data_IF_178717009619
#
_entry.id   IF_178717009619
#
_cell.length_a   1.000
_cell.length_b   1.000
_cell.length_c   1.000
_cell.angle_alpha   90.00
_cell.angle_beta   90.00
_cell.angle_gamma   90.00
#
_symmetry.space_group_name_H-M   'P 1'
#
loop_
_entity.id
_entity.type
_entity.pdbx_description
1 polymer ?
#
# COMPACT_ATOMS: atom_id res chain seq x y z
N UNK A 1 12.55 1.43 45.54
CA UNK A 1 11.56 1.43 45.24
C UNK A 1 11.95 -0.80 45.23
N UNK A 2 11.97 -1.28 46.43
CA UNK A 2 12.57 -2.30 46.41
C UNK A 2 11.45 -3.49 46.05
N UNK A 3 11.55 -4.31 44.65
CA UNK A 3 10.41 -5.50 44.74
C UNK A 3 11.19 -6.43 45.14
N UNK A 4 10.27 -7.14 46.10
CA UNK A 4 10.69 -8.32 47.03
C UNK A 4 10.17 -9.56 45.98
N UNK A 5 10.62 -10.33 45.20
CA UNK A 5 10.23 -11.88 44.46
C UNK A 5 10.52 -12.42 45.66
N UNK A 6 9.68 -13.68 46.30
CA UNK A 6 9.28 -14.37 46.62
C UNK A 6 8.99 -15.89 46.03
N UNK A 7 10.34 -16.44 46.00
CA UNK A 7 9.92 -18.25 45.31
C UNK A 7 9.84 -18.74 46.72
N UNK A 8 8.95 -19.64 45.92
CA UNK A 8 8.26 -20.35 47.16
C UNK A 8 8.91 -22.21 46.55
N UNK A 9 9.74 -23.13 46.71
CA UNK A 9 10.41 -24.38 46.57
C UNK A 9 9.44 -24.78 47.75
N UNK A 10 8.25 -26.06 47.23
CA UNK A 10 7.95 -27.20 48.49
C UNK A 10 8.91 -28.31 47.61
N UNK A 11 9.23 -28.84 48.60
CA UNK A 11 10.16 -30.30 48.89
C UNK A 11 8.70 -31.17 49.00
N UNK A 12 8.88 -32.12 49.12
CA UNK A 12 8.84 -33.21 49.30
C UNK A 12 9.55 -34.84 48.92
N UNK A 13 10.56 -34.86 49.61
CA UNK A 13 11.12 -36.65 49.71
C UNK A 13 12.28 -35.77 49.76
N UNK A 14 13.35 -36.88 50.57
CA UNK A 14 14.84 -36.26 50.36
C UNK A 14 15.95 -37.12 49.90
N UNK A 15 15.55 -36.62 48.20
CA UNK A 15 16.29 -37.47 47.65
C UNK A 15 16.92 -36.91 45.82
N UNK A 16 16.28 -35.75 45.82
CA UNK A 16 16.19 -34.86 44.60
C UNK A 16 17.72 -34.17 44.13
N UNK A 17 18.42 -34.89 43.45
CA UNK A 17 19.42 -34.12 42.42
C UNK A 17 18.60 -32.78 42.11
N UNK A 18 19.09 -31.26 41.81
CA UNK A 18 18.88 -29.90 41.90
C UNK A 18 19.04 -30.19 40.44
N UNK A 19 17.75 -30.73 39.25
CA UNK A 19 17.95 -31.08 37.67
C UNK A 19 18.24 -29.22 37.56
N UNK A 20 19.07 -28.28 37.06
CA UNK A 20 19.25 -26.89 36.46
C UNK A 20 18.90 -27.12 35.12
N UNK A 21 18.06 -26.90 34.23
CA UNK A 21 18.02 -27.06 32.81
C UNK A 21 19.13 -26.23 32.83
N UNK A 22 19.70 -26.58 31.47
CA UNK A 22 20.85 -26.55 30.39
C UNK A 22 21.01 -25.39 29.80
N UNK A 23 20.51 -24.23 30.22
CA UNK A 23 20.52 -23.20 29.35
C UNK A 23 20.70 -22.05 30.07
N UNK A 24 20.52 -22.07 31.34
CA UNK A 24 21.14 -20.66 32.37
C UNK A 24 22.90 -20.76 32.51
N UNK A 25 23.32 -19.73 31.40
CA UNK A 25 24.83 -19.26 32.50
C UNK A 25 24.93 -18.51 33.10
N UNK A 26 24.78 -18.97 34.47
CA UNK A 26 25.02 -18.19 35.66
C UNK A 26 26.56 -17.90 35.96
N UNK A 27 27.31 -16.86 35.01
CA UNK A 27 28.49 -16.68 34.91
C UNK A 27 28.57 -15.27 36.22
N UNK A 28 27.82 -14.67 36.56
CA UNK A 28 28.07 -13.74 37.67
C UNK A 28 27.25 -13.71 38.93
N UNK A 29 26.73 -14.74 39.63
CA UNK A 29 26.37 -15.05 40.71
C UNK A 29 27.81 -15.32 41.60
N UNK A 30 28.09 -14.29 42.76
CA UNK A 30 29.19 -14.55 43.29
C UNK A 30 28.36 -14.84 44.56
N UNK A 31 29.02 -16.38 45.05
CA UNK A 31 28.32 -16.54 46.31
C UNK A 31 26.83 -16.80 46.51
N UNK A 32 26.63 -18.33 46.44
CA UNK A 32 25.53 -19.33 46.33
C UNK A 32 26.26 -20.05 47.75
N UNK A 33 25.60 -19.58 49.12
CA UNK A 33 25.82 -19.56 50.53
C UNK A 33 24.44 -20.70 50.62
N UNK A 34 24.80 -22.20 50.63
CA UNK A 34 23.29 -22.98 51.31
C UNK A 34 23.36 -23.21 52.70
N UNK A 35 22.58 -23.08 53.42
CA UNK A 35 22.06 -23.65 55.07
C UNK A 35 20.97 -24.84 54.95
N UNK A 36 21.45 -25.91 55.41
CA UNK A 36 20.49 -26.77 55.82
C UNK A 36 19.44 -26.48 56.82
N UNK A 37 18.58 -25.53 56.44
CA UNK A 37 17.51 -25.78 57.55
C UNK A 37 16.58 -24.32 57.02
N UNK A 38 15.21 -24.93 56.51
CA UNK A 38 13.95 -23.65 55.94
C UNK A 38 14.67 -22.56 55.03
N UNK A 39 13.56 -22.26 55.08
CA UNK A 39 13.28 -21.12 53.40
C UNK A 39 14.31 -19.88 53.36
N UNK A 40 14.92 -20.08 52.34
CA UNK A 40 15.94 -18.75 51.46
C UNK A 40 15.24 -17.99 51.25
N UNK A 41 15.67 -16.05 51.52
CA UNK A 41 15.30 -15.16 50.54
C UNK A 41 16.29 -15.10 49.80
N UNK A 42 16.71 -14.84 48.35
CA UNK A 42 17.91 -14.28 47.85
C UNK A 42 17.43 -12.68 47.32
N UNK A 43 18.34 -12.02 48.08
CA UNK A 43 18.14 -10.41 47.68
C UNK A 43 19.14 -10.00 46.19
N UNK A 44 18.82 -10.02 44.95
CA UNK A 44 19.12 -9.69 43.96
C UNK A 44 19.57 -7.93 43.74
N UNK A 45 20.62 -7.57 43.80
CA UNK A 45 20.68 -6.27 43.66
C UNK A 45 20.07 -5.66 42.76
N UNK A 46 19.78 -4.44 42.19
CA UNK A 46 18.69 -4.11 41.46
C UNK A 46 19.24 -3.70 40.12
N UNK A 47 20.65 -3.55 40.27
CA UNK A 47 21.39 -3.61 38.78
C UNK A 47 21.60 -4.84 37.90
N UNK A 48 21.33 -5.63 38.45
CA UNK A 48 21.65 -7.17 38.02
C UNK A 48 20.33 -7.71 37.35
N UNK A 49 18.90 -7.11 37.91
CA UNK A 49 17.90 -7.84 37.70
C UNK A 49 17.33 -7.30 36.36
N UNK A 50 17.63 -6.35 35.43
CA UNK A 50 16.97 -5.65 34.35
C UNK A 50 17.99 -6.88 34.00
N UNK A 51 19.13 -7.09 33.59
CA UNK A 51 19.59 -8.20 32.84
C UNK A 51 19.11 -9.22 32.57
N UNK A 52 18.64 -10.27 33.75
CA UNK A 52 17.97 -11.31 34.19
C UNK A 52 16.85 -12.11 33.09
N UNK A 53 15.92 -10.45 33.30
CA UNK A 53 14.32 -11.03 32.69
C UNK A 53 14.43 -11.16 31.16
N UNK A 54 15.05 -10.23 30.59
CA UNK A 54 15.67 -9.94 28.86
C UNK A 54 16.79 -11.21 28.65
N UNK A 55 16.09 -12.49 28.19
CA UNK A 55 17.57 -13.71 27.53
C UNK A 55 18.35 -12.62 26.70
N UNK A 56 19.33 -12.79 26.59
CA UNK A 56 20.01 -12.30 25.55
C UNK A 56 19.81 -12.89 23.94
N UNK A 57 18.88 -12.70 23.31
CA UNK A 57 18.64 -12.25 22.14
C UNK A 57 19.71 -10.95 21.50
N UNK A 58 20.54 -11.04 21.02
CA UNK A 58 21.34 -10.29 20.91
C UNK A 58 21.12 -8.95 20.76
N UNK A 59 22.04 -7.93 21.47
CA UNK A 59 21.55 -6.96 22.03
C UNK A 59 21.58 -5.88 20.67
N UNK A 60 20.68 -6.10 19.77
CA UNK A 60 20.54 -5.44 18.57
C UNK A 60 19.79 -4.08 19.07
N UNK A 61 20.30 -2.81 18.90
CA UNK A 61 19.63 -1.90 19.51
C UNK A 61 17.75 -2.00 18.33
N UNK A 62 17.21 -1.62 19.29
CA UNK A 62 15.41 -1.50 19.13
C UNK A 62 15.26 -0.59 18.05
N UNK A 63 14.99 -1.19 16.79
CA UNK A 63 14.48 -0.20 15.83
C UNK A 63 13.20 0.38 16.03
N UNK A 64 13.73 1.76 15.85
CA UNK A 64 12.78 3.21 16.19
C UNK A 64 11.92 3.73 14.68
N UNK A 65 11.42 3.14 14.66
CA UNK A 65 10.17 3.60 13.16
C UNK A 65 9.31 4.39 12.84
N UNK A 66 9.05 4.98 12.44
CA UNK A 66 8.06 6.46 12.27
C UNK A 66 7.14 5.75 10.86
N UNK A 67 5.75 6.16 11.18
CA UNK A 67 5.40 6.00 9.67
C UNK A 67 5.09 7.57 9.85
N UNK A 68 5.24 8.22 8.75
CA UNK A 68 4.56 9.46 8.08
C UNK A 68 3.83 9.96 7.46
N UNK A 69 1.99 10.17 7.69
CA UNK A 69 1.68 10.59 7.12
C UNK A 69 0.82 11.78 6.69
N UNK A 70 0.69 12.26 5.58
CA UNK A 70 -0.04 14.11 5.12
C UNK A 70 -1.13 13.87 5.46
N UNK A 71 -1.97 14.60 6.43
CA UNK A 71 -3.26 14.65 6.31
C UNK A 71 -4.01 15.23 5.45
N UNK A 72 -4.92 14.51 4.58
CA UNK A 72 -5.76 14.64 3.65
C UNK A 72 -4.84 15.32 2.20
N UNK A 73 -4.16 14.54 2.56
CA UNK A 73 -2.80 14.78 1.32
C UNK A 73 -3.52 15.58 0.21
N UNK A 74 -4.07 15.57 -1.06
CA UNK A 74 -5.17 15.84 -2.05
C UNK A 74 -5.46 17.08 -1.89
N UNK A 75 -6.48 17.47 -0.67
CA UNK A 75 -7.11 18.81 -0.05
C UNK A 75 -5.58 19.86 0.41
N UNK A 76 -5.25 18.75 1.39
CA UNK A 76 -4.13 20.34 1.72
C UNK A 76 -3.33 20.64 1.03
N UNK A 77 -2.68 19.72 -0.55
CA UNK A 77 -1.80 20.37 -1.55
C UNK A 77 -2.18 20.95 -2.19
N UNK A 78 -3.79 20.82 -2.45
CA UNK A 78 -4.84 21.59 -3.52
C UNK A 78 -4.39 23.21 -2.42
N UNK A 79 -4.98 23.10 -1.43
CA UNK A 79 -5.26 24.54 -0.71
C UNK A 79 -3.66 24.90 -0.65
N UNK A 80 -2.54 24.27 -0.53
CA UNK A 80 -1.06 25.44 -0.55
C UNK A 80 -0.86 25.84 -1.72
N UNK A 81 -1.57 25.05 -3.03
CA UNK A 81 -1.26 25.81 -4.14
C UNK A 81 -1.94 27.30 -4.33
N UNK A 82 -3.39 26.47 -3.88
CA UNK A 82 -4.60 27.95 -4.34
C UNK A 82 -4.28 29.22 -3.36
N UNK A 83 -3.72 28.77 -2.10
CA UNK A 83 -2.60 30.49 -1.03
C UNK A 83 -1.85 30.57 -2.02
N UNK A 84 -0.80 29.95 -2.26
CA UNK A 84 0.18 30.49 -3.05
C UNK A 84 0.32 31.44 -4.66
N UNK A 85 -1.23 30.91 -4.97
CA UNK A 85 -1.39 31.66 -6.50
C UNK A 85 -2.36 32.61 -5.81
N UNK A 86 -3.07 33.22 -4.10
CA UNK A 86 -3.31 34.10 -4.06
C UNK A 86 -5.27 34.10 -4.05
N UNK A 87 -5.18 32.74 -3.41
CA UNK A 87 -6.54 32.41 -3.13
C UNK A 87 -7.24 33.07 -2.09
N UNK A 88 -8.56 33.70 -1.89
CA UNK A 88 -8.34 34.02 0.03
C UNK A 88 -9.00 33.31 0.65
N UNK A 89 -9.57 31.86 0.38
CA UNK A 89 -9.77 31.25 1.01
C UNK A 89 -9.24 29.83 1.47
N UNK A 90 -8.83 29.31 2.13
CA UNK A 90 -8.14 28.10 2.84
C UNK A 90 -9.22 26.92 2.66
N UNK A 91 -9.46 26.19 1.34
CA UNK A 91 -10.27 25.10 1.11
C UNK A 91 -10.22 23.98 2.32
N UNK A 92 -9.53 23.98 3.25
CA UNK A 92 -9.18 23.11 4.74
C UNK A 92 -10.49 23.58 5.43
N UNK A 93 -11.00 24.95 5.35
CA UNK A 93 -11.34 25.07 7.06
C UNK A 93 -12.52 25.24 6.52
N UNK A 94 -13.10 25.15 4.94
CA UNK A 94 -14.81 25.30 4.73
C UNK A 94 -15.29 23.58 4.16
N UNK A 95 -16.53 23.15 4.30
CA UNK A 95 -17.13 22.07 4.04
C UNK A 95 -16.13 22.08 2.32
N UNK A 96 -15.41 20.94 2.13
CA UNK A 96 -14.61 20.72 0.51
C UNK A 96 -14.14 19.27 0.78
N UNK A 97 -14.19 18.86 -0.92
CA UNK A 97 -13.41 18.02 -1.55
C UNK A 97 -12.63 18.26 -2.69
N UNK A 98 -11.94 16.83 -2.89
CA UNK A 98 -11.39 16.80 -3.95
C UNK A 98 -11.80 16.11 -4.30
N UNK A 99 -12.77 15.72 -5.41
CA UNK A 99 -13.41 14.74 -6.55
C UNK A 99 -12.84 14.73 -8.25
N UNK A 100 -13.80 13.56 -8.71
CA UNK A 100 -13.66 13.72 -10.51
C UNK A 100 -14.81 14.17 -10.82
N UNK A 101 -15.07 14.34 -11.82
CA UNK A 101 -16.04 15.13 -12.43
C UNK A 101 -17.55 14.99 -11.77
N UNK A 102 -18.58 15.52 -11.86
CA UNK A 102 -20.16 15.17 -11.17
C UNK A 102 -20.70 14.77 -12.10
N UNK A 103 -20.44 14.82 -13.63
CA UNK A 103 -21.51 13.93 -14.55
C UNK A 103 -20.93 13.03 -14.93
N UNK A 104 -19.53 12.65 -14.75
CA UNK A 104 -19.12 11.32 -14.91
C UNK A 104 -19.69 10.31 -14.46
N UNK A 105 -19.58 9.06 -14.73
CA UNK A 105 -19.15 7.89 -14.06
C UNK A 105 -18.27 7.49 -12.68
N UNK A 106 -16.88 8.38 -13.44
CA UNK A 106 -15.60 8.22 -11.91
C UNK A 106 -15.76 9.11 -10.68
N UNK A 107 -16.85 10.03 -10.72
CA UNK A 107 -17.12 11.09 -9.74
C UNK A 107 -17.15 10.49 -8.72
N UNK A 108 -15.57 10.42 -8.31
CA UNK A 108 -15.65 9.85 -6.62
C UNK A 108 -14.75 10.64 -5.69
N UNK A 109 -15.37 11.00 -4.34
CA UNK A 109 -14.51 11.63 -2.97
C UNK A 109 -12.98 11.25 -3.28
N UNK A 110 -11.66 11.66 -3.30
CA UNK A 110 -10.18 11.36 -3.36
C UNK A 110 -10.10 11.97 -1.77
N UNK A 111 -10.51 13.04 -1.09
CA UNK A 111 -10.11 13.68 -0.29
C UNK A 111 -11.32 14.70 0.36
N UNK A 112 -11.21 15.24 1.45
CA UNK A 112 -12.07 16.08 2.28
C UNK A 112 -11.39 16.47 3.57
N UNK A 113 -12.22 17.84 3.40
CA UNK A 113 -11.58 18.71 4.60
C UNK A 113 -12.46 18.16 5.77
N UNK A 114 -11.73 18.50 7.02
CA UNK A 114 -12.42 18.05 8.37
C UNK A 114 -13.89 18.56 8.61
N UNK A 115 -14.24 19.92 8.28
CA UNK A 115 -15.47 20.25 8.00
C UNK A 115 -16.18 19.78 7.20
N UNK A 116 -16.01 19.04 6.12
CA UNK A 116 -16.66 17.99 5.10
C UNK A 116 -16.95 16.59 5.64
N UNK A 117 -16.22 16.14 7.01
CA UNK A 117 -16.19 14.70 7.35
C UNK A 117 -17.51 15.07 8.71
N UNK A 118 -17.74 16.59 8.83
CA UNK A 118 -19.11 16.05 9.92
C UNK A 118 -20.21 16.37 9.18
N UNK A 119 -20.50 16.95 8.16
CA UNK A 119 -21.33 16.23 7.04
C UNK A 119 -21.66 14.60 6.67
N UNK A 120 -20.53 13.82 7.46
CA UNK A 120 -20.61 11.76 7.15
C UNK A 120 -20.52 11.98 5.43
N UNK A 121 -19.63 12.76 5.01
CA UNK A 121 -18.77 12.79 4.03
C UNK A 121 -18.15 11.50 4.12
N UNK A 122 -17.71 10.37 3.16
CA UNK A 122 -16.68 9.69 2.78
C UNK A 122 -15.80 9.65 1.91
N UNK A 123 -14.35 9.53 1.82
CA UNK A 123 -13.45 9.02 1.25
C UNK A 123 -13.94 7.38 -0.28
N UNK A 124 -13.87 7.69 -1.26
CA UNK A 124 -14.61 6.88 -1.93
C UNK A 124 -16.04 6.67 -2.54
N UNK A 125 -16.76 7.92 -2.00
CA UNK A 125 -17.93 7.92 -2.07
C UNK A 125 -17.83 8.68 -3.14
N UNK A 126 -19.58 8.49 -3.98
CA UNK A 126 -19.75 9.19 -5.54
C UNK A 126 -19.81 10.66 -4.50
N UNK A 127 -19.20 11.73 -5.92
CA UNK A 127 -19.59 12.65 -5.37
C UNK A 127 -21.16 13.27 -5.49
N UNK A 128 -21.43 12.87 -6.18
CA UNK A 128 -23.04 13.47 -6.07
C UNK A 128 -23.55 12.93 -5.01
N UNK A 129 -23.65 11.32 -4.18
CA UNK A 129 -23.73 11.53 -2.81
C UNK A 129 -23.27 12.72 -1.61
N UNK A 130 -22.36 12.90 -2.15
CA UNK A 130 -21.58 13.78 -1.23
C UNK A 130 -22.32 15.26 -1.04
N UNK A 131 -22.86 15.93 -2.21
CA UNK A 131 -23.57 16.79 -2.53
C UNK A 131 -24.76 17.12 -2.03
N UNK A 132 -25.33 15.41 -2.07
CA UNK A 132 -26.58 15.75 -0.92
C UNK A 132 -26.58 15.65 0.62
N UNK A 133 -25.40 15.51 0.69
CA UNK A 133 -25.12 15.63 2.46
C UNK A 133 -24.76 16.61 2.36
N UNK A 134 -24.22 17.70 1.99
CA UNK A 134 -23.63 18.97 1.99
C UNK A 134 -23.95 19.86 0.31
N UNK A 135 -24.78 20.70 0.15
CA UNK A 135 -25.38 21.45 -0.89
C UNK A 135 -23.70 22.26 -1.52
N UNK A 136 -23.78 23.24 -0.32
CA UNK A 136 -22.68 24.06 -0.47
C UNK A 136 -21.66 23.64 0.00
N UNK A 137 -21.37 22.41 -0.76
CA UNK A 137 -19.42 21.81 -0.67
C UNK A 137 -18.65 22.16 -2.11
N UNK A 138 -18.02 22.97 -1.46
CA UNK A 138 -16.66 23.32 -2.51
C UNK A 138 -16.04 21.99 -3.17
N UNK A 139 -15.92 21.70 -4.26
CA UNK A 139 -15.17 20.68 -4.64
C UNK A 139 -14.62 21.65 -6.13
N UNK A 140 -12.78 20.75 -6.16
CA UNK A 140 -11.56 20.95 -6.95
C UNK A 140 -11.49 19.78 -7.44
N UNK A 141 -11.18 19.98 -9.03
CA UNK A 141 -10.57 18.33 -9.70
C UNK A 141 -9.20 18.34 -9.17
N UNK A 142 -8.65 17.12 -9.18
CA UNK A 142 -7.56 16.46 -8.56
C UNK A 142 -6.24 16.89 -9.61
N UNK A 143 -5.50 17.35 -9.14
CA UNK A 143 -3.95 17.63 -9.99
C UNK A 143 -2.93 16.54 -9.51
N UNK A 144 -3.07 15.12 -10.22
CA UNK A 144 -2.06 14.65 -9.81
C UNK A 144 -0.65 14.56 -10.17
N UNK A 145 -0.30 15.74 -11.25
CA UNK A 145 0.96 16.30 -11.50
C UNK A 145 1.94 16.80 -10.23
N UNK A 146 0.44 17.78 -9.48
CA UNK A 146 0.96 18.77 -8.56
C UNK A 146 1.64 17.67 -7.51
N UNK A 147 0.08 16.52 -7.74
CA UNK A 147 0.86 15.64 -6.37
C UNK A 147 1.84 15.05 -6.14
N UNK A 148 2.51 14.64 -6.88
CA UNK A 148 3.26 13.66 -7.08
C UNK A 148 4.43 14.64 -7.15
N UNK A 149 4.55 16.07 -7.39
CA UNK A 149 5.85 17.17 -7.02
C UNK A 149 5.89 17.15 -5.89
N UNK A 150 4.50 17.37 -4.86
CA UNK A 150 4.65 17.65 -3.30
C UNK A 150 5.16 16.62 -2.42
N UNK A 151 4.28 15.04 -3.15
CA UNK A 151 5.31 13.72 -2.66
C UNK A 151 6.56 13.53 -2.84
N UNK A 152 7.12 14.29 -3.86
CA UNK A 152 8.97 14.14 -3.97
C UNK A 152 9.27 14.61 -3.30
N UNK A 153 8.76 16.01 -3.36
CA UNK A 153 9.63 16.98 -2.51
C UNK A 153 9.76 16.82 -0.95
N UNK A 154 8.44 16.28 -0.16
CA UNK A 154 8.15 15.80 0.77
C UNK A 154 9.02 14.75 1.12
N UNK A 155 9.67 13.52 0.26
CA UNK A 155 10.46 12.73 0.13
C UNK A 155 11.65 12.79 -0.03
N UNK A 156 12.54 14.00 -0.65
CA UNK A 156 13.12 14.50 -0.79
C UNK A 156 13.83 15.30 0.68
N UNK A 157 13.03 16.15 1.59
CA UNK A 157 13.33 16.70 2.50
C UNK A 157 12.99 15.44 3.96
N UNK A 158 12.49 14.74 3.93
CA UNK A 158 12.61 13.74 4.67
C UNK A 158 14.17 13.11 4.68
N UNK A 159 14.39 12.55 3.32
CA UNK A 159 15.88 11.93 3.11
C UNK A 159 16.98 13.06 3.70
N UNK A 160 16.79 14.16 4.09
CA UNK A 160 17.99 14.80 4.47
C UNK A 160 18.43 14.48 6.46
N UNK A 161 17.18 13.76 7.00
CA UNK A 161 17.32 12.92 8.27
C UNK A 161 18.42 11.59 7.86
N UNK A 162 17.90 10.83 7.28
CA UNK A 162 18.25 9.57 6.60
C UNK A 162 17.68 8.90 5.49
N UNK A 163 18.54 7.85 5.17
CA UNK A 163 18.44 7.28 3.66
C UNK A 163 17.24 6.08 3.96
N UNK A 164 17.21 5.73 4.89
CA UNK A 164 16.64 4.66 5.07
C UNK A 164 14.47 4.97 5.19
N UNK A 165 14.10 5.33 3.88
CA UNK A 165 13.03 5.71 4.13
C UNK A 165 12.27 4.83 2.61
N UNK A 166 11.34 3.72 3.26
CA UNK A 166 10.13 3.47 2.27
C UNK A 166 9.20 4.13 2.43
N UNK A 167 8.52 4.50 1.24
CA UNK A 167 7.93 5.14 0.29
C UNK A 167 6.27 4.39 0.21
N UNK A 168 5.64 4.00 0.88
CA UNK A 168 4.47 3.30 0.45
C UNK A 168 3.78 4.11 -0.49
N UNK A 169 3.05 4.88 -0.49
CA UNK A 169 2.18 5.70 -1.33
C UNK A 169 3.02 7.16 -1.97
N UNK A 170 1.30 8.10 -2.18
CA UNK A 170 2.11 9.60 -2.64
C UNK A 170 2.32 10.41 -1.44
N UNK A 171 1.75 10.17 0.09
CA UNK A 171 1.49 10.55 1.11
C UNK A 171 1.79 10.15 2.37
N UNK A 172 2.13 8.99 2.22
CA UNK A 172 2.91 7.60 3.64
C UNK A 172 4.09 7.36 3.02
N UNK A 173 5.08 7.30 4.50
CA UNK A 173 6.09 6.26 3.88
C UNK A 173 6.77 6.00 5.32
N UNK A 174 7.35 5.17 5.55
CA UNK A 174 8.20 4.39 6.79
C UNK A 174 9.41 5.29 6.47
N UNK A 175 9.85 5.43 8.01
CA UNK A 175 11.65 6.02 8.17
C UNK A 175 11.91 5.18 9.33
N UNK A 176 13.65 4.86 9.40
CA UNK A 176 14.42 3.81 10.00
C UNK A 176 15.09 4.88 10.91
N UNK A 177 14.90 5.38 12.17
CA UNK A 177 15.35 6.55 12.84
C UNK A 177 16.05 6.37 13.42
N UNK A 178 16.47 4.52 13.53
CA UNK A 178 17.12 3.79 14.81
C UNK A 178 18.96 4.64 14.71
N UNK A 179 19.37 4.71 13.26
CA UNK A 179 20.82 5.05 13.18
C UNK A 179 21.00 6.66 13.54
N UNK A 180 19.82 7.44 13.17
CA UNK A 180 20.20 9.38 13.66
C UNK A 180 19.70 9.48 14.86
N UNK A 181 18.79 8.64 16.17
CA UNK A 181 18.55 8.48 17.07
C UNK A 181 19.06 9.30 18.10
N UNK A 182 20.54 9.04 18.31
CA UNK A 182 21.11 9.97 19.23
C UNK A 182 21.73 11.44 18.80
N UNK A 183 21.04 11.84 17.66
CA UNK A 183 21.15 12.82 17.48
C UNK A 183 20.35 14.03 18.32
N UNK A 184 19.15 13.60 18.91
CA UNK A 184 17.79 14.16 19.47
C UNK A 184 18.09 13.70 20.67
N UNK A 185 17.08 14.34 21.27
CA UNK A 185 16.73 14.14 22.47
C UNK A 185 15.93 13.00 22.93
N UNK A 186 14.95 12.89 22.35
CA UNK A 186 14.07 11.71 22.05
C UNK A 186 13.67 11.58 20.78
N UNK A 187 12.82 10.29 20.61
CA UNK A 187 12.38 10.25 19.09
C UNK A 187 10.90 11.24 19.14
N UNK A 188 10.18 11.05 20.45
CA UNK A 188 8.98 11.83 20.38
C UNK A 188 9.34 13.53 19.84
N UNK A 189 10.44 14.03 20.42
CA UNK A 189 11.01 15.38 19.93
C UNK A 189 11.63 15.63 18.81
N UNK A 190 12.20 14.45 17.77
CA UNK A 190 12.49 14.70 16.73
C UNK A 190 11.13 14.78 15.59
N UNK A 191 9.96 13.88 16.14
CA UNK A 191 9.01 13.80 15.16
C UNK A 191 8.36 15.15 15.30
N UNK A 192 8.28 15.98 16.42
CA UNK A 192 8.12 17.05 16.67
C UNK A 192 8.76 18.18 15.63
N UNK A 193 9.75 17.80 15.92
CA UNK A 193 10.60 18.77 14.91
C UNK A 193 10.10 18.67 13.36
N UNK A 194 10.05 17.12 12.78
CA UNK A 194 10.09 16.95 11.61
C UNK A 194 8.46 17.54 11.36
N UNK A 195 7.11 17.22 11.94
CA UNK A 195 5.89 17.62 12.04
C UNK A 195 6.53 19.44 12.09
N UNK A 196 7.25 19.97 12.52
CA UNK A 196 7.03 21.59 12.49
C UNK A 196 7.78 22.09 10.99
N UNK A 197 8.62 21.43 11.02
CA UNK A 197 9.66 21.96 9.28
C UNK A 197 8.92 21.58 8.45
N UNK A 198 7.76 20.58 8.21
CA UNK A 198 6.80 20.36 7.17
C UNK A 198 6.16 21.01 7.00
N UNK A 199 5.65 22.14 8.10
CA UNK A 199 4.37 22.59 8.29
C UNK A 199 4.83 24.15 7.82
N UNK A 200 6.47 24.28 8.38
CA UNK A 200 7.07 25.48 7.61
C UNK A 200 7.28 25.85 6.35
N UNK A 201 8.01 24.96 5.39
CA UNK A 201 8.61 24.04 4.39
C UNK A 201 7.49 24.22 3.19
N UNK A 202 6.25 23.52 3.66
CA UNK A 202 5.55 23.26 2.49
C UNK A 202 3.80 23.68 3.31
N UNK A 203 3.78 24.35 4.27
CA UNK A 203 2.25 24.33 4.64
C UNK A 203 1.22 23.62 4.40
N UNK A 204 1.39 22.44 4.88
CA UNK A 204 0.51 21.23 5.20
C UNK A 204 0.90 20.52 6.35
N UNK A 205 0.28 20.01 7.21
CA UNK A 205 0.41 18.83 8.28
C UNK A 205 0.71 17.23 7.84
N UNK A 206 1.51 16.84 8.88
CA UNK A 206 1.47 15.32 8.97
C UNK A 206 1.51 14.77 10.23
N UNK A 207 0.71 13.64 10.01
CA UNK A 207 0.38 12.65 11.53
C UNK A 207 1.97 11.82 11.42
N UNK A 208 2.42 11.53 12.99
CA UNK A 208 3.59 10.35 13.11
C UNK A 208 3.37 9.59 13.97
N UNK A 209 3.63 8.39 13.59
CA UNK A 209 3.75 7.16 14.57
C UNK A 209 4.77 6.81 14.74
N UNK A 210 5.03 6.47 15.95
CA UNK A 210 6.43 5.88 16.72
C UNK A 210 6.24 3.75 17.27
N UNK A 211 7.28 4.05 16.68
CA UNK A 211 7.21 2.26 17.38
C UNK A 211 8.64 1.55 16.76
N UNK A 212 8.70 0.33 17.09
CA UNK A 212 9.54 -0.62 16.97
C UNK A 212 9.71 -1.60 15.62
N UNK A 213 8.48 -1.04 15.21
CA UNK A 213 7.87 -1.80 13.91
C UNK A 213 7.02 -1.32 13.04
N UNK A 214 7.07 -1.87 11.66
CA UNK A 214 5.99 -1.05 10.51
C UNK A 214 4.77 -0.89 11.32
N UNK A 215 3.89 -1.76 11.34
CA UNK A 215 2.60 -1.75 11.96
C UNK A 215 2.21 -1.38 13.03
N UNK A 216 2.73 -1.23 14.11
CA UNK A 216 2.79 -0.58 15.01
C UNK A 216 2.83 1.06 14.64
N UNK A 217 4.21 1.57 14.22
CA UNK A 217 4.08 3.02 14.00
C UNK A 217 3.01 3.40 13.12
N UNK A 218 2.43 2.75 12.14
CA UNK A 218 1.46 2.86 11.36
C UNK A 218 -0.10 2.66 12.33
N UNK A 219 0.16 1.91 13.14
CA UNK A 219 -1.66 1.88 13.93
C UNK A 219 -1.35 3.52 14.73
N UNK A 220 -0.47 3.61 15.25
CA UNK A 220 0.23 4.90 16.38
C UNK A 220 -0.47 6.37 15.43
N UNK A 221 0.14 6.45 14.29
CA UNK A 221 -0.11 7.99 13.14
C UNK A 221 -1.80 7.52 13.29
N UNK A 222 -2.36 6.94 13.14
CA UNK A 222 -3.76 6.13 12.95
C UNK A 222 -4.56 6.95 13.77
N UNK A 223 -4.41 7.09 15.69
CA UNK A 223 -5.32 6.97 16.45
C UNK A 223 -6.05 8.21 16.55
N UNK A 224 -5.19 9.29 16.16
CA UNK A 224 -5.60 10.32 16.31
C UNK A 224 -5.33 11.47 14.85
N UNK A 225 -6.23 11.95 14.50
CA UNK A 225 -5.94 13.27 12.69
C UNK A 225 -6.71 14.00 13.41
N UNK A 226 -6.06 15.22 12.51
CA UNK A 226 -4.81 15.72 11.85
C UNK A 226 -3.42 16.41 12.84
N UNK A 227 -2.31 16.38 12.58
CA UNK A 227 -1.29 17.01 12.80
C UNK A 227 -1.05 16.75 14.29
N UNK A 228 -0.84 15.20 14.79
CA UNK A 228 -0.53 14.79 15.92
C UNK A 228 1.03 13.86 15.83
N UNK A 229 1.44 13.33 17.04
CA UNK A 229 2.50 12.51 17.19
C UNK A 229 2.14 11.70 18.42
N UNK A 230 2.05 10.08 17.73
CA UNK A 230 1.87 8.98 18.72
C UNK A 230 2.98 7.81 18.79
N UNK A 231 2.63 7.58 19.93
CA UNK A 231 3.54 5.99 19.89
C UNK A 231 2.67 5.07 20.03
N UNK A 232 3.04 3.96 19.99
CA UNK A 232 2.85 2.83 20.09
C UNK A 232 3.81 1.50 20.15
N UNK A 233 4.03 1.29 21.57
CA UNK A 233 5.34 0.85 21.76
C UNK A 233 5.03 -0.59 21.96
N UNK A 234 5.51 -1.92 22.20
CA UNK A 234 4.99 -3.65 22.44
C UNK A 234 4.26 -3.25 23.56
N UNK A 235 4.61 -2.73 24.54
CA UNK A 235 4.45 -2.33 25.94
C UNK A 235 2.66 -1.85 26.26
N UNK A 236 2.75 -0.93 25.07
CA UNK A 236 1.74 -0.11 25.44
C UNK A 236 0.71 -0.42 24.28
N UNK A 237 0.89 -2.02 23.90
CA UNK A 237 -0.15 -2.66 22.67
C UNK A 237 -1.56 -3.14 23.50
N UNK A 238 -1.56 -3.11 24.81
CA UNK A 238 -3.06 -3.18 25.23
C UNK A 238 -3.62 -2.91 25.55
N UNK A 239 -3.00 -1.55 25.92
CA UNK A 239 -3.62 -0.32 27.11
C UNK A 239 -4.12 0.77 25.74
N UNK A 240 -3.68 0.51 24.60
CA UNK A 240 -3.59 1.73 23.75
C UNK A 240 -4.64 0.91 22.03
N UNK A 241 -4.28 -0.06 21.75
CA UNK A 241 -4.28 -0.81 20.73
C UNK A 241 -5.68 -2.25 20.90
N UNK A 242 -5.46 -2.64 21.98
CA UNK A 242 -6.50 -3.74 22.00
C UNK A 242 -8.04 -3.46 22.34
N UNK A 243 -8.10 -2.05 23.15
CA UNK A 243 -9.58 -1.54 23.20
C UNK A 243 -10.22 -1.26 22.01
N UNK A 244 -9.58 -0.59 20.91
CA UNK A 244 -10.39 -0.32 19.64
C UNK A 244 -10.80 -1.69 18.81
N UNK A 245 -11.99 -1.35 17.93
CA UNK A 245 -12.69 -1.86 17.17
C UNK A 245 -11.88 -2.60 16.38
N UNK A 246 -12.45 -3.67 16.06
CA UNK A 246 -11.69 -4.67 15.02
C UNK A 246 -11.38 -4.26 13.40
N UNK A 247 -12.21 -3.43 13.73
CA UNK A 247 -12.19 -2.74 12.17
C UNK A 247 -11.26 -1.21 11.75
N UNK A 248 -10.04 -0.89 12.66
CA UNK A 248 -9.42 -0.05 12.81
C UNK A 248 -7.91 -0.89 12.80
N UNK A 249 -7.63 -2.03 12.96
CA UNK A 249 -6.52 -2.97 12.87
C UNK A 249 -6.23 -2.79 11.25
N UNK A 250 -5.38 -2.11 11.31
CA UNK A 250 -4.57 -2.69 9.87
C UNK A 250 -4.16 -3.49 8.97
N UNK A 251 -4.82 -3.80 7.61
CA UNK A 251 -5.05 -4.82 6.99
C UNK A 251 -6.84 -5.35 7.29
N UNK A 252 -7.35 -5.05 8.32
CA UNK A 252 -8.88 -5.43 8.44
C UNK A 252 -9.66 -4.87 8.04
N UNK A 253 -9.75 -5.58 6.60
CA UNK A 253 -11.12 -4.83 5.37
C UNK A 253 -11.91 -5.37 5.70
N UNK A 254 -13.37 -4.70 5.13
CA UNK A 254 -14.81 -4.95 5.53
C UNK A 254 -14.83 -6.27 5.23
N UNK A 255 -14.64 -7.26 4.19
CA UNK A 255 -14.62 -8.70 4.41
C UNK A 255 -14.22 -9.28 5.89
N UNK A 256 -13.00 -9.56 6.32
CA UNK A 256 -12.67 -9.78 7.37
C UNK A 256 -13.38 -9.19 8.45
N UNK A 257 -14.00 -7.79 8.79
CA UNK A 257 -14.42 -7.74 9.76
C UNK A 257 -15.81 -8.31 9.90
N UNK A 258 -16.77 -8.39 8.58
CA UNK A 258 -18.06 -9.02 8.90
C UNK A 258 -17.81 -10.74 9.36
N UNK A 259 -16.65 -11.13 8.58
CA UNK A 259 -16.51 -12.76 9.14
C UNK A 259 -16.00 -12.96 10.81
N UNK A 260 -14.88 -11.46 10.97
CA UNK A 260 -15.00 -11.40 12.47
C UNK A 260 -16.11 -11.10 13.92
N UNK A 261 -16.81 -10.24 13.29
CA UNK A 261 -18.17 -9.99 14.09
C UNK A 261 -19.37 -11.05 14.03
N UNK A 262 -18.93 -11.98 12.54
CA UNK A 262 -19.99 -13.19 12.99
C UNK A 262 -19.52 -14.32 14.32
N UNK A 263 -18.18 -14.13 14.35
CA UNK A 263 -17.65 -14.76 15.63
C UNK A 263 -17.20 -14.40 16.70
N UNK A 264 -17.97 -13.52 17.01
CA UNK A 264 -18.10 -12.38 18.11
C UNK A 264 -16.83 -11.80 18.33
N UNK A 265 -16.07 -11.15 17.83
CA UNK A 265 -14.96 -10.93 17.69
C UNK A 265 -14.86 -9.31 17.04
N UNK A 266 -15.14 -8.43 17.97
CA UNK A 266 -15.09 -6.75 17.71
C UNK A 266 -14.40 -5.94 18.51
N UNK A 267 -13.18 -6.16 18.75
CA UNK A 267 -12.28 -5.36 19.12
C UNK A 267 -10.85 -6.32 19.16
N UNK A 268 -9.81 -5.72 18.95
CA UNK A 268 -7.98 -6.26 18.41
C UNK A 268 -7.86 -7.24 19.37
N UNK A 269 -7.89 -6.80 20.70
CA UNK A 269 -7.86 -7.28 21.75
C UNK A 269 -8.70 -8.68 22.01
N UNK A 270 -9.59 -9.07 21.43
CA UNK A 270 -10.56 -10.30 21.51
C UNK A 270 -9.78 -11.08 20.22
N UNK A 271 -9.86 -10.25 19.71
CA UNK A 271 -8.66 -11.04 18.31
C UNK A 271 -7.39 -12.04 18.39
N UNK A 272 -6.75 -10.96 19.50
CA UNK A 272 -5.51 -10.98 20.08
C UNK A 272 -5.22 -12.68 20.61
N UNK A 273 -6.46 -12.47 21.38
CA UNK A 273 -6.65 -13.77 22.33
C UNK A 273 -7.29 -14.55 21.72
N UNK A 274 -8.01 -14.75 20.44
CA UNK A 274 -8.58 -16.06 19.62
C UNK A 274 -7.76 -16.85 19.55
N UNK A 275 -8.20 -18.29 19.06
CA UNK A 275 -7.03 -18.92 18.81
C UNK A 275 -6.82 -18.76 17.05
N UNK A 276 -5.59 -18.97 16.79
CA UNK A 276 -5.23 -18.47 15.37
C UNK A 276 -5.58 -19.20 14.19
N UNK A 277 -5.70 -20.79 15.21
CA UNK A 277 -6.40 -21.77 13.98
C UNK A 277 -7.83 -21.73 14.16
N UNK A 278 -8.80 -21.23 14.70
CA UNK A 278 -10.17 -21.08 14.31
C UNK A 278 -9.95 -19.69 12.92
N UNK A 279 -8.89 -18.55 13.49
CA UNK A 279 -8.73 -18.20 12.15
C UNK A 279 -8.64 -18.15 10.69
N UNK A 280 -7.35 -19.33 10.92
CA UNK A 280 -7.31 -19.58 9.87
C UNK A 280 -8.10 -20.25 9.04
N UNK A 281 -8.96 -21.08 9.69
CA UNK A 281 -9.90 -21.87 9.39
C UNK A 281 -11.14 -20.90 8.56
N UNK A 282 -11.20 -19.72 9.24
CA UNK A 282 -12.43 -18.79 8.53
C UNK A 282 -11.60 -17.62 7.27
N UNK A 283 -10.60 -17.58 7.43
CA UNK A 283 -9.53 -16.12 6.75
C UNK A 283 -8.59 -16.64 6.48
N UNK A 284 -8.38 -18.04 6.48
CA UNK A 284 -6.91 -18.42 5.51
C UNK A 284 -5.58 -18.17 6.15
N UNK A 285 -4.73 -17.75 5.48
CA UNK A 285 -3.68 -17.30 6.27
C UNK A 285 -3.71 -15.60 6.41
N UNK A 286 -4.84 -15.19 6.15
CA UNK A 286 -5.61 -13.50 6.50
C UNK A 286 -5.44 -13.61 8.06
N UNK A 287 -5.99 -14.50 7.98
CA UNK A 287 -6.75 -14.95 9.68
C UNK A 287 -5.53 -14.66 10.51
N UNK A 288 -4.09 -15.31 10.12
CA UNK A 288 -2.98 -15.89 10.55
C UNK A 288 -2.78 -14.27 11.20
N UNK A 289 -2.42 -13.73 9.74
CA UNK A 289 -1.96 -12.10 9.87
C UNK A 289 -2.14 -11.10 10.90
N UNK A 290 -3.62 -11.05 10.46
CA UNK A 290 -4.71 -10.30 11.46
C UNK A 290 -4.49 -10.69 12.76
N UNK A 291 -4.29 -12.27 13.43
CA UNK A 291 -3.77 -12.56 14.49
C UNK A 291 -2.68 -12.27 15.17
N UNK A 292 -1.62 -12.00 14.21
CA UNK A 292 -0.03 -11.72 14.23
C UNK A 292 0.01 -10.03 14.38
N UNK A 293 -0.55 -9.39 13.95
CA UNK A 293 -0.87 -7.36 13.85
C UNK A 293 -1.66 -7.54 15.60
N UNK A 294 -2.54 -8.01 15.64
CA UNK A 294 -3.48 -7.50 16.43
C UNK A 294 -2.53 -8.16 18.11
N UNK A 295 -1.35 -8.85 18.33
CA UNK A 295 -0.24 -9.09 19.00
C UNK A 295 1.00 -8.14 18.95
N UNK A 296 0.82 -7.15 17.88
CA UNK A 296 1.96 -6.09 17.52
C UNK A 296 3.19 -6.62 16.99
N UNK A 297 2.86 -7.96 16.14
CA UNK A 297 4.16 -7.96 15.26
C UNK A 297 3.90 -8.10 14.47
N UNK A 298 4.86 -7.52 13.81
CA UNK A 298 5.14 -7.02 12.17
C UNK A 298 6.83 -6.89 12.21
N UNK A 299 6.88 -6.50 10.64
CA UNK A 299 8.01 -6.32 10.08
C UNK A 299 8.91 -4.78 10.81
N UNK A 300 10.10 -4.68 11.40
CA UNK A 300 10.50 -3.70 11.66
C UNK A 300 11.63 -3.17 10.62
N UNK A 301 11.91 -3.79 9.28
CA UNK A 301 12.85 -3.57 8.01
C UNK A 301 12.09 -2.78 7.20
N UNK A 302 12.54 -1.21 7.00
CA UNK A 302 11.97 -0.46 6.15
C UNK A 302 13.01 -0.80 4.87
N UNK A 303 12.15 -0.78 3.72
CA UNK A 303 13.01 -1.07 2.48
C UNK A 303 12.79 0.12 1.61
N UNK A 304 14.34 0.85 1.63
CA UNK A 304 14.59 1.67 1.03
C UNK A 304 14.96 1.63 -0.51
N UNK A 305 14.71 0.65 -0.73
CA UNK A 305 15.00 0.78 -1.97
C UNK A 305 13.73 0.08 -3.12
N UNK A 306 13.60 0.56 -4.29
CA UNK A 306 12.60 0.42 -4.75
C UNK A 306 12.10 -1.35 -5.47
N UNK A 307 11.26 -1.63 -4.51
CA UNK A 307 10.71 -2.82 -5.28
C UNK A 307 10.16 -3.19 -6.63
N UNK A 308 10.95 -4.22 -7.28
CA UNK A 308 10.38 -4.61 -8.80
C UNK A 308 8.74 -4.56 -9.20
N UNK A 309 8.57 -4.23 -10.19
CA UNK A 309 6.82 -4.01 -10.32
C UNK A 309 6.55 -5.27 -10.77
N UNK A 310 5.89 -6.15 -9.66
CA UNK A 310 5.20 -7.61 -10.69
C UNK A 310 4.21 -7.26 -11.86
N UNK A 311 3.88 -6.15 -12.11
CA UNK A 311 3.33 -6.19 -12.93
C UNK A 311 3.04 -4.71 -13.75
N UNK A 312 2.16 -4.63 -14.81
CA UNK A 312 2.23 -3.28 -14.97
C UNK A 312 0.35 -3.27 -16.21
N UNK A 313 -0.57 -2.92 -15.27
CA UNK A 313 -1.76 -2.91 -16.08
C UNK A 313 -2.38 -1.48 -15.53
N UNK A 314 -3.61 -1.11 -16.77
CA UNK A 314 -4.56 -0.42 -16.66
C UNK A 314 -5.74 -0.42 -17.22
N UNK A 315 -6.68 0.21 -16.30
CA UNK A 315 -8.15 0.11 -16.80
C UNK A 315 -9.12 1.30 -16.36
N UNK A 316 -10.13 1.20 -17.66
CA UNK A 316 -11.17 2.42 -17.46
C UNK A 316 -12.59 2.00 -17.33
N UNK A 317 -13.32 2.95 -16.91
CA UNK A 317 -14.60 2.76 -16.56
C UNK A 317 -14.89 3.59 -17.86
N UNK A 318 -16.31 2.58 -18.35
CA UNK A 318 -16.34 3.06 -19.65
C UNK A 318 -17.65 4.18 -19.68
N UNK A 319 -17.55 5.60 -20.49
CA UNK A 319 -18.45 6.64 -20.38
C UNK A 319 -19.83 6.24 -20.49
N UNK A 320 -20.33 5.29 -21.58
CA UNK A 320 -21.52 4.49 -21.35
C UNK A 320 -21.42 2.86 -21.57
N UNK A 321 -22.03 2.32 -21.38
CA UNK A 321 -22.21 0.75 -21.13
C UNK A 321 -21.48 0.13 -22.74
N UNK A 322 -20.76 -0.72 -23.22
CA UNK A 322 -20.70 -1.08 -24.48
C UNK A 322 -21.34 -2.59 -24.78
N UNK A 323 -22.01 -2.67 -25.24
CA UNK A 323 -22.56 -3.66 -25.90
C UNK A 323 -22.74 -4.40 -27.17
N UNK A 324 -21.02 -3.95 -27.80
CA UNK A 324 -20.11 -4.07 -29.21
C UNK A 324 -18.91 -4.69 -28.70
N UNK A 325 -18.89 -6.36 -29.30
CA UNK A 325 -17.45 -6.35 -29.16
C UNK A 325 -16.44 -5.32 -30.18
N UNK A 326 -16.97 -4.72 -31.01
CA UNK A 326 -15.53 -4.09 -31.73
C UNK A 326 -15.31 -2.86 -30.92
N UNK A 327 -16.40 -2.48 -30.13
CA UNK A 327 -16.09 -1.16 -29.60
C UNK A 327 -15.28 -1.34 -28.15
N UNK A 328 -15.68 -2.39 -27.81
CA UNK A 328 -14.88 -3.32 -26.39
C UNK A 328 -13.41 -3.40 -26.67
N UNK A 329 -13.02 -4.07 -28.02
CA UNK A 329 -11.57 -3.59 -28.57
C UNK A 329 -11.12 -2.96 -29.16
N UNK A 330 -11.88 -1.98 -29.36
CA UNK A 330 -11.01 -0.69 -29.67
C UNK A 330 -10.58 0.26 -28.48
N UNK A 331 -11.46 -0.14 -26.86
CA UNK A 331 -11.02 0.38 -25.87
C UNK A 331 -9.62 -0.58 -25.24
N UNK A 332 -9.73 -2.07 -25.56
CA UNK A 332 -8.87 -2.88 -25.26
C UNK A 332 -7.56 -2.56 -26.16
N UNK A 333 -7.52 -2.01 -27.22
CA UNK A 333 -6.05 -1.56 -28.02
C UNK A 333 -5.86 -0.43 -27.61
N UNK A 334 -6.45 0.64 -26.88
CA UNK A 334 -6.13 2.02 -26.17
C UNK A 334 -5.36 1.49 -25.02
N UNK A 335 -5.91 0.42 -23.93
CA UNK A 335 -5.25 0.11 -23.07
C UNK A 335 -3.75 -0.34 -22.86
N UNK A 336 -3.76 -1.61 -24.15
CA UNK A 336 -2.45 -2.41 -24.61
C UNK A 336 -1.53 -1.17 -25.06
N UNK A 337 -1.95 -0.11 -25.73
CA UNK A 337 -1.22 0.76 -26.00
C UNK A 337 -0.64 1.35 -24.86
N UNK A 338 -1.03 1.85 -23.84
CA UNK A 338 -1.02 2.63 -22.23
C UNK A 338 0.19 1.39 -21.68
N UNK A 339 -0.49 0.13 -21.58
CA UNK A 339 0.68 -0.71 -21.01
C UNK A 339 1.72 -0.99 -21.68
N UNK A 340 1.97 -1.15 -23.10
CA UNK A 340 3.67 -1.32 -23.95
C UNK A 340 4.05 -0.28 -23.60
N UNK A 341 3.26 1.10 -23.47
CA UNK A 341 4.36 2.35 -23.65
C UNK A 341 5.29 2.37 -22.15
N UNK A 342 4.10 1.68 -21.02
CA UNK A 342 5.13 1.57 -19.22
C UNK A 342 5.90 0.60 -19.25
N UNK A 343 5.61 -0.46 -20.04
CA UNK A 343 6.59 -1.80 -19.91
C UNK A 343 7.93 -1.21 -20.75
N UNK A 344 7.89 -0.46 -22.29
CA UNK A 344 9.39 -0.04 -22.39
C UNK A 344 9.80 1.07 -21.94
N UNK A 345 9.16 2.18 -21.23
CA UNK A 345 9.60 3.14 -20.39
C UNK A 345 10.82 2.19 -19.15
N UNK A 346 10.10 0.93 -18.95
CA UNK A 346 10.76 0.55 -17.13
C UNK A 346 11.85 -0.32 -18.10
N UNK A 347 12.02 -0.83 -19.36
CA UNK A 347 12.79 -1.93 -19.58
C UNK A 347 12.13 -2.67 -19.20
N UNK A 348 11.38 -3.56 -19.40
CA UNK A 348 10.34 -4.14 -19.17
C UNK A 348 9.68 -4.93 -20.54
N UNK A 349 9.37 -6.42 -20.41
CA UNK A 349 8.98 -7.40 -21.33
C UNK A 349 7.82 -8.19 -20.00
N UNK A 350 6.85 -8.44 -20.37
CA UNK A 350 5.76 -9.68 -19.87
C UNK A 350 5.77 -10.70 -20.39
N UNK A 351 5.55 -12.03 -19.99
CA UNK A 351 4.75 -13.31 -19.97
C UNK A 351 3.80 -13.57 -20.02
N UNK A 352 3.04 -12.65 -18.93
CA UNK A 352 1.45 -12.92 -19.33
C UNK A 352 0.36 -11.57 -19.09
N UNK A 353 -0.53 -11.86 -19.88
CA UNK A 353 -1.67 -10.71 -19.75
C UNK A 353 -2.70 -11.29 -19.34
N UNK A 354 -3.47 -10.29 -18.81
CA UNK A 354 -4.92 -10.98 -18.55
C UNK A 354 -6.17 -9.70 -18.91
N UNK A 355 -7.54 -9.79 -18.73
CA UNK A 355 -8.30 -9.01 -19.19
C UNK A 355 -9.16 -9.52 -17.60
N UNK A 356 -9.83 -7.72 -17.74
CA UNK A 356 -10.86 -7.75 -16.82
C UNK A 356 -11.90 -6.99 -17.22
N UNK A 357 -13.18 -7.43 -17.41
CA UNK A 357 -14.34 -6.87 -17.45
C UNK A 357 -15.49 -6.74 -15.98
N UNK A 358 -15.89 -6.15 -15.87
CA UNK A 358 -16.90 -5.36 -15.24
C UNK A 358 -18.50 -5.43 -16.11
N UNK A 359 -19.33 -5.65 -15.79
CA UNK A 359 -20.79 -6.01 -16.06
C UNK A 359 -21.59 -4.90 -15.70
N UNK A 360 -22.40 -4.02 -16.17
CA UNK A 360 -23.32 -3.81 -15.92
C UNK A 360 -23.76 -2.98 -14.23
N UNK A 361 -24.09 -4.81 -13.96
CA UNK A 361 -24.37 -4.98 -12.83
C UNK A 361 -23.13 -5.30 -11.56
N UNK A 362 -22.03 -4.49 -11.91
CA UNK A 362 -21.13 -4.46 -11.20
C UNK A 362 -20.20 -5.98 -10.84
N UNK A 363 -20.30 -7.22 -11.41
CA UNK A 363 -19.31 -8.35 -11.63
C UNK A 363 -18.54 -8.30 -12.29
N UNK A 364 -17.36 -8.77 -11.47
CA UNK A 364 -16.09 -8.91 -12.29
C UNK A 364 -15.65 -10.08 -12.30
N UNK A 365 -15.37 -10.08 -13.98
CA UNK A 365 -14.69 -11.83 -14.34
C UNK A 365 -13.21 -11.24 -14.80
N UNK A 366 -12.49 -12.14 -14.84
CA UNK A 366 -11.15 -12.39 -15.73
C UNK A 366 -10.49 -13.55 -15.95
N UNK A 367 -9.70 -13.55 -16.92
CA UNK A 367 -8.83 -14.58 -17.64
C UNK A 367 -7.82 -13.88 -18.09
N UNK A 368 -6.64 -14.71 -17.76
CA UNK A 368 -5.43 -14.64 -18.23
C UNK A 368 -4.52 -15.70 -19.06
N UNK A 369 -3.75 -15.15 -19.69
CA UNK A 369 -3.21 -16.28 -20.77
C UNK A 369 -1.50 -16.12 -20.77
N UNK A 370 -1.03 -17.18 -20.44
CA UNK A 370 0.51 -17.09 -20.89
C UNK A 370 1.34 -17.05 -22.19
N UNK A 371 1.95 -15.69 -22.19
CA UNK A 371 2.44 -15.51 -23.65
C UNK A 371 3.51 -16.78 -24.44
N UNK A 372 3.30 -17.07 -25.77
CA UNK A 372 4.59 -18.19 -26.27
C UNK A 372 5.58 -17.67 -25.52
N UNK A 373 6.10 -15.66 -25.91
CA UNK A 373 7.60 -15.30 -25.48
C UNK A 373 7.21 -13.85 -25.03
N UNK A 374 8.28 -13.21 -23.86
CA UNK A 374 7.78 -12.26 -23.29
C UNK A 374 7.63 -10.63 -24.35
N UNK A 375 7.23 -10.05 -23.96
CA UNK A 375 7.12 -9.02 -24.77
C UNK A 375 6.50 -7.55 -24.43
N UNK A 376 6.92 -6.51 -24.80
CA UNK A 376 6.59 -5.20 -24.14
C UNK A 376 5.60 -4.65 -26.03
N UNK A 377 5.46 -5.38 -26.65
CA UNK A 377 4.96 -5.18 -28.17
C UNK A 377 3.52 -4.66 -27.90
N UNK A 378 2.78 -3.95 -28.15
CA UNK A 378 1.59 -3.49 -28.04
C UNK A 378 0.59 -4.06 -28.75
N UNK A 379 1.01 -4.18 -29.99
CA UNK A 379 0.06 -5.72 -30.63
C UNK A 379 -0.10 -6.76 -30.08
N UNK A 380 1.45 -7.27 -29.65
CA UNK A 380 0.97 -8.52 -29.06
C UNK A 380 0.18 -8.30 -27.79
N UNK A 381 0.03 -7.46 -26.72
CA UNK A 381 -0.57 -7.63 -25.57
C UNK A 381 -1.64 -7.32 -26.24
N UNK A 382 -2.19 -6.61 -27.19
CA UNK A 382 -3.99 -6.27 -27.81
C UNK A 382 -4.53 -7.74 -27.78
N UNK A 383 -3.63 -8.37 -28.95
CA UNK A 383 -3.82 -9.75 -29.77
C UNK A 383 -4.41 -10.48 -28.71
N UNK A 384 -3.43 -11.20 -27.44
CA UNK A 384 -3.71 -11.74 -26.60
C UNK A 384 -4.85 -11.14 -26.17
N UNK A 385 -5.05 -9.60 -25.32
CA UNK A 385 -6.29 -9.27 -25.30
C UNK A 385 -7.40 -9.33 -25.58
N UNK A 386 -7.46 -9.49 -26.62
CA UNK A 386 -9.16 -9.67 -28.08
C UNK A 386 -8.81 -11.17 -27.65
N UNK A 387 -8.10 -12.41 -27.58
CA UNK A 387 -8.25 -13.62 -27.62
C UNK A 387 -9.01 -13.87 -26.34
N UNK A 388 -8.55 -13.33 -25.38
CA UNK A 388 -8.73 -13.36 -23.95
C UNK A 388 -10.51 -12.98 -23.59
N UNK A 389 -10.70 -11.58 -24.28
CA UNK A 389 -11.98 -10.79 -24.21
C UNK A 389 -12.85 -12.15 -24.76
N UNK A 390 -12.63 -12.51 -26.13
CA UNK A 390 -13.45 -13.17 -26.93
C UNK A 390 -14.01 -14.58 -26.21
N UNK A 391 -13.11 -15.10 -25.31
CA UNK A 391 -12.95 -16.31 -24.25
C UNK A 391 -14.29 -15.55 -23.29
N UNK A 392 -13.62 -14.65 -22.77
CA UNK A 392 -14.90 -14.15 -21.43
C UNK A 392 -15.91 -13.86 -21.54
N UNK A 393 -15.98 -12.49 -22.47
CA UNK A 393 -17.46 -11.54 -22.72
C UNK A 393 -18.65 -13.14 -23.29
N UNK A 394 -19.76 -12.75 -22.40
CA UNK A 394 -20.78 -13.08 -22.37
C UNK A 394 -21.73 -12.51 -23.05
N UNK A 395 -21.78 -11.68 -23.76
CA UNK A 395 -22.53 -10.95 -24.50
C UNK A 395 -23.18 -9.71 -23.22
N UNK A 396 -23.07 -9.46 -22.17
CA UNK A 396 -23.76 -8.41 -21.43
C UNK A 396 -23.02 -7.29 -21.33
N UNK A 397 -23.72 -6.47 -21.01
CA UNK A 397 -22.80 -4.56 -20.82
C UNK A 397 -21.92 -4.64 -20.15
N UNK A 398 -20.95 -3.84 -20.79
CA UNK A 398 -20.07 -3.93 -20.24
C UNK A 398 -19.24 -2.54 -19.66
N UNK A 399 -19.31 -2.21 -18.28
CA UNK A 399 -18.83 -0.88 -17.83
C UNK A 399 -17.45 -0.73 -17.67
N UNK A 400 -16.33 -1.65 -17.54
CA UNK A 400 -15.31 -1.52 -17.34
C UNK A 400 -14.03 -2.39 -18.05
N UNK A 401 -13.58 -2.21 -18.84
CA UNK A 401 -12.53 -2.78 -19.29
C UNK A 401 -10.96 -2.43 -18.37
N UNK A 402 -10.42 -3.90 -18.46
CA UNK A 402 -9.06 -3.61 -17.68
C UNK A 402 -8.44 -4.30 -18.41
N UNK A 403 -6.41 -3.94 -18.96
CA UNK A 403 -5.61 -5.02 -19.29
C UNK A 403 -4.54 -5.26 -18.69
N UNK A 404 -3.90 -6.31 -18.26
CA UNK A 404 -2.64 -6.43 -17.38
C UNK A 404 -1.58 -7.30 -17.85
N UNK A 405 -0.27 -6.90 -17.57
CA UNK A 405 0.97 -7.67 -17.95
C UNK A 405 1.45 -8.17 -16.66
N UNK A 406 1.75 -9.22 -16.52
CA UNK A 406 2.60 -9.93 -15.35
C UNK A 406 3.72 -11.04 -15.77
N UNK A 407 4.32 -11.31 -14.34
CA UNK A 407 5.93 -11.83 -14.93
C UNK A 407 6.54 -11.31 -15.74
N UNK A 408 6.96 -9.82 -15.02
CA UNK A 408 7.64 -9.63 -15.67
C UNK A 408 9.52 -9.77 -15.86
N UNK A 409 9.81 -9.31 -17.02
CA UNK A 409 11.24 -9.76 -17.37
C UNK A 409 12.00 -8.54 -17.74
N UNK A 410 13.60 -8.36 -17.76
CA UNK A 410 14.05 -7.49 -18.40
C UNK A 410 14.21 -7.68 -19.67
N UNK A 411 14.35 -6.23 -20.33
CA UNK A 411 14.45 -6.43 -21.80
C UNK A 411 15.75 -6.98 -22.37
N UNK A 412 16.86 -6.83 -21.92
CA UNK A 412 18.03 -7.94 -22.40
C UNK A 412 17.96 -9.45 -21.81
N UNK A 413 16.98 -9.54 -21.10
CA UNK A 413 16.85 -11.16 -20.61
C UNK A 413 16.92 -12.44 -21.41
N UNK A 414 18.10 -13.22 -21.35
CA UNK A 414 18.00 -14.44 -22.42
C UNK A 414 16.49 -14.97 -22.63
N UNK A 415 15.80 -14.96 -23.70
CA UNK A 415 14.77 -16.22 -23.80
C UNK A 415 15.69 -17.61 -23.70
N UNK A 416 14.54 -18.34 -23.40
CA UNK A 416 14.74 -19.91 -23.38
C UNK A 416 13.77 -20.11 -24.15
N UNK A 417 14.72 -20.77 -25.31
CA UNK A 417 14.19 -21.23 -26.41
C UNK A 417 13.48 -23.15 -26.03
N UNK A 418 12.20 -23.46 -26.39
CA UNK A 418 12.23 -24.59 -26.20
C UNK A 418 12.42 -25.24 -27.44
N UNK A 419 12.58 -26.33 -27.15
CA UNK A 419 12.50 -27.32 -28.16
C UNK A 419 11.60 -27.15 -29.49
N UNK A 420 10.35 -27.47 -29.56
CA UNK A 420 9.28 -27.02 -30.37
C UNK A 420 9.32 -25.12 -30.86
N UNK A 421 10.04 -24.67 -30.11
CA UNK A 421 10.30 -23.20 -30.87
C UNK A 421 11.40 -23.61 -31.54
N UNK A 422 12.12 -24.24 -31.96
CA UNK A 422 13.45 -24.69 -33.16
C UNK A 422 12.93 -25.24 -34.00
N UNK A 423 11.78 -26.28 -33.90
CA UNK A 423 11.16 -26.70 -35.59
C UNK A 423 10.45 -26.22 -36.10
N UNK A 424 10.04 -24.44 -35.42
CA UNK A 424 9.15 -23.79 -36.30
C UNK A 424 10.31 -22.84 -36.94
N UNK A 425 10.99 -22.28 -36.14
CA UNK A 425 12.48 -21.84 -36.98
C UNK A 425 12.61 -21.71 -38.00
N UNK A 426 12.89 -23.20 -38.64
CA UNK A 426 12.91 -23.61 -39.92
C UNK A 426 12.08 -23.51 -41.01
N UNK A 427 10.77 -23.11 -40.47
CA UNK A 427 9.39 -23.21 -41.38
C UNK A 427 9.30 -21.94 -41.57
N UNK A 428 9.62 -20.50 -41.23
CA UNK A 428 9.01 -18.96 -41.23
C UNK A 428 10.01 -18.17 -40.58
N UNK A 429 10.92 -17.72 -41.83
CA UNK A 429 12.16 -16.35 -41.71
C UNK A 429 10.78 -15.23 -41.93
N UNK A 430 9.51 -14.90 -41.90
CA UNK A 430 8.60 -14.26 -41.92
C UNK A 430 8.01 -13.33 -40.83
N UNK A 431 7.68 -13.68 -39.46
CA UNK A 431 7.48 -13.70 -38.72
C UNK A 431 8.20 -12.37 -37.85
N UNK A 432 9.67 -12.54 -37.85
CA UNK A 432 10.56 -11.88 -37.30
C UNK A 432 10.73 -10.36 -37.86
N UNK A 433 10.79 -10.10 -39.28
CA UNK A 433 11.10 -9.00 -40.00
C UNK A 433 9.74 -8.12 -39.70
N UNK A 434 8.28 -9.02 -39.45
CA UNK A 434 7.32 -8.22 -39.26
C UNK A 434 7.12 -7.38 -37.57
N UNK A 435 7.46 -8.37 -36.66
CA UNK A 435 8.13 -8.04 -35.33
C UNK A 435 8.90 -7.06 -34.80
N UNK A 436 9.68 -7.14 -35.71
CA UNK A 436 10.85 -5.92 -35.99
C UNK A 436 10.05 -4.78 -36.44
N UNK A 437 10.02 -4.82 -37.07
CA UNK A 437 8.62 -3.13 -37.86
C UNK A 437 7.77 -2.82 -37.32
N UNK A 438 7.11 -3.94 -36.25
CA UNK A 438 5.76 -3.22 -34.94
C UNK A 438 6.97 -2.54 -34.15
N UNK A 439 7.89 -2.95 -33.03
CA UNK A 439 8.77 -2.49 -32.51
C UNK A 439 9.17 -1.32 -32.91
N UNK A 440 9.66 -0.96 -34.26
CA UNK A 440 10.27 0.28 -34.58
C UNK A 440 9.03 1.08 -34.87
N UNK A 441 7.96 0.91 -35.29
CA UNK A 441 6.62 1.76 -35.70
C UNK A 441 6.60 2.03 -33.75
N UNK A 442 6.41 1.34 -33.13
CA UNK A 442 5.71 1.11 -31.66
C UNK A 442 6.59 2.54 -30.92
N UNK A 443 8.06 2.46 -31.20
CA UNK A 443 9.09 3.23 -30.59
C UNK A 443 9.07 4.77 -31.71
N UNK A 444 8.93 4.65 -32.68
CA UNK A 444 8.63 5.96 -33.45
C UNK A 444 7.61 6.97 -33.09
N UNK A 445 6.22 6.13 -33.25
CA UNK A 445 4.84 6.73 -32.86
C UNK A 445 5.25 7.32 -31.09
N UNK A 446 5.82 6.16 -30.26
CA UNK A 446 6.17 6.95 -28.63
C UNK A 446 7.17 8.01 -29.01
N UNK A 447 8.05 8.53 -29.86
CA UNK A 447 8.82 9.63 -29.67
C UNK A 447 8.07 10.61 -30.26
N UNK A 448 7.45 10.70 -31.46
CA UNK A 448 6.68 11.61 -32.07
C UNK A 448 5.55 12.40 -30.80
N UNK A 449 4.98 11.68 -30.39
CA UNK A 449 3.85 11.81 -29.32
C UNK A 449 4.93 12.52 -28.05
N UNK A 450 5.93 12.02 -27.50
CA UNK A 450 6.49 12.49 -26.95
C UNK A 450 7.40 14.15 -26.99
N UNK A 451 7.18 14.19 -28.07
CA UNK A 451 7.73 15.59 -28.65
C UNK A 451 6.79 16.28 -28.83
N UNK A 452 5.75 15.97 -29.06
CA UNK A 452 4.55 16.79 -30.15
C UNK A 452 3.49 16.81 -29.27
N UNK A 453 3.20 15.98 -28.47
CA UNK A 453 1.65 16.06 -27.83
C UNK A 453 1.20 14.26 -28.01
N UNK A 454 0.47 13.52 -27.22
CA UNK A 454 -0.29 12.95 -27.27
C UNK A 454 -0.99 12.62 -28.50
N UNK A 455 -1.84 14.04 -28.84
CA UNK A 455 -2.37 13.69 -30.33
C UNK A 455 -2.18 13.82 -31.37
N UNK A 456 -0.37 14.15 -31.38
CA UNK A 456 0.55 14.35 -32.77
C UNK A 456 0.48 13.14 -33.53
N UNK A 457 -0.11 12.24 -33.54
CA UNK A 457 -0.14 10.62 -34.18
C UNK A 457 -1.25 10.05 -33.65
N UNK A 458 -2.44 10.17 -34.22
CA UNK A 458 -3.44 9.35 -34.00
C UNK A 458 -4.23 8.05 -35.25
N UNK A 459 -4.27 7.04 -34.46
CA UNK A 459 -4.14 5.90 -35.59
C UNK A 459 -5.94 6.17 -36.20
N UNK A 460 -6.49 5.62 -37.51
CA UNK A 460 -7.30 6.43 -38.09
C UNK A 460 -8.42 5.46 -37.58
N UNK A 461 -8.73 4.65 -36.75
CA UNK A 461 -9.50 4.26 -36.32
C UNK A 461 -10.43 4.35 -34.81
N UNK A 462 -9.09 4.95 -34.08
CA UNK A 462 -9.62 6.00 -33.09
C UNK A 462 -9.72 7.98 -33.15
N UNK A 463 -9.54 7.84 -34.79
CA UNK A 463 -9.77 9.53 -35.08
C UNK A 463 -11.62 9.48 -35.57
N UNK A 464 -11.37 8.52 -36.14
CA UNK A 464 -13.40 8.34 -36.39
C UNK A 464 -13.73 7.89 -35.16
N UNK A 465 -13.53 7.69 -34.16
CA UNK A 465 -14.54 7.38 -33.12
C UNK A 465 -14.63 8.83 -32.77
N UNK A 466 -13.69 9.85 -32.36
CA UNK A 466 -13.82 11.02 -31.41
C UNK A 466 -14.36 11.89 -32.76
N UNK A 467 -14.91 11.62 -34.17
CA UNK A 467 -15.19 12.49 -35.07
C UNK A 467 -16.79 11.63 -34.67
N UNK A 468 -17.02 10.57 -34.68
CA UNK A 468 -18.20 10.13 -34.15
C UNK A 468 -19.28 10.76 -32.68
N UNK A 469 -18.45 10.51 -31.57
CA UNK A 469 -18.56 10.93 -30.35
C UNK A 469 -18.98 12.75 -30.19
N UNK A 470 -18.16 13.46 -31.00
CA UNK A 470 -18.49 14.71 -31.87
C UNK A 470 -19.76 15.08 -32.42
N UNK A 471 -19.95 14.44 -33.12
CA UNK A 471 -21.28 14.17 -33.97
C UNK A 471 -22.31 14.32 -33.02
N UNK A 472 -22.51 12.92 -31.87
CA UNK A 472 -23.44 12.72 -31.29
C UNK A 472 -23.60 13.63 -30.24
N UNK A 473 -22.24 14.51 -29.66
CA UNK A 473 -22.94 15.60 -28.92
C UNK A 473 -23.09 16.62 -29.38
N UNK A 474 -23.15 16.67 -30.81
CA UNK A 474 -23.49 17.93 -31.69
C UNK A 474 -25.39 17.86 -31.78
N UNK A 475 -26.02 16.58 -31.08
CA UNK A 475 -27.56 16.20 -31.46
C UNK A 475 -28.18 16.33 -30.03
#
# INVERSE_FOLDING_TARGET
MNIIFRIFCVYDEPSADLCLHKDLHLSNVHHLAVKRDGVQSIQIEQESACSIIWGEEEAGMSHIIFHIDVNSAYLSWTAVEQLKNGAEVDIRTIPAIIGGDRESRHGIVLAKSSSAKKFGIRTGEPVVNAFRKCPNLHMDPPNHRMYREYSRRLMDFLRTYTSEIEQVSVDECYMDFTGIAQRFSSPVEAAYEIKAQVYEKFGFTVNVGISTNKLLAKMASDFEKPNRVHTLFPEEVREKMWPLPVSELFMAGKSSVAILEKLEIRTIGELAQTDPKLLEFHLKSHGRTLWEFANGIGDAKVQSEETAAKGVGNSTTLPKDVEKAEDAKKVLFSLAESVGKRLRKAGKKANMVSVEIRYSDFQNVSHQKQLGRASGADQVIYEAACSLFDELWNGEPIRLLGVRTAKLVDEDEPEQLSLFDLQFKVKSEKPKKSMEKLKKLSAAMGEIRGKYGADAVIRGSVLEQREKEKKDEKK
#
